data_IF_609724779365
#
_entry.id   IF_609724779365
#
_cell.length_a   1.000
_cell.length_b   1.000
_cell.length_c   1.000
_cell.angle_alpha   90.00
_cell.angle_beta   90.00
_cell.angle_gamma   90.00
#
_symmetry.space_group_name_H-M   'P 1'
#
loop_
_entity.id
_entity.type
_entity.pdbx_description
1 polymer ?
#
# COMPACT_ATOMS: atom_id res chain seq x y z
N UNK A 1 -12.35 21.08 93.68
CA UNK A 1 -12.39 20.82 95.04
C UNK A 1 -13.14 21.58 96.34
N UNK A 2 -14.23 21.21 96.60
CA UNK A 2 -14.79 21.98 97.91
C UNK A 2 -14.75 20.52 99.33
N UNK A 3 -13.58 20.39 100.11
CA UNK A 3 -13.27 19.75 101.30
C UNK A 3 -14.42 19.99 102.56
N UNK A 4 -15.57 19.23 102.47
CA UNK A 4 -16.86 19.18 103.49
C UNK A 4 -15.77 18.83 104.55
N UNK A 5 -15.59 19.93 105.49
CA UNK A 5 -14.81 19.73 107.28
C UNK A 5 -15.11 18.63 108.00
N UNK A 6 -15.07 17.01 108.16
CA UNK A 6 -16.54 16.12 108.80
C UNK A 6 -16.37 16.57 110.48
N UNK A 7 -15.15 16.92 110.68
CA UNK A 7 -15.07 17.20 112.44
C UNK A 7 -16.27 17.66 112.99
N UNK A 8 -17.19 17.30 113.48
CA UNK A 8 -18.68 17.23 114.18
C UNK A 8 -19.64 16.23 113.94
N UNK A 9 -19.20 15.56 112.88
CA UNK A 9 -20.32 14.23 112.14
C UNK A 9 -20.25 12.98 113.32
N UNK A 10 -21.47 12.31 113.82
CA UNK A 10 -21.15 10.97 114.51
C UNK A 10 -20.69 9.55 113.76
N UNK A 11 -20.19 8.65 114.62
CA UNK A 11 -19.17 8.05 114.01
C UNK A 11 -20.12 6.99 112.85
N UNK A 12 -21.38 6.79 113.08
CA UNK A 12 -22.38 6.42 112.32
C UNK A 12 -22.14 7.17 110.50
N UNK A 13 -22.33 8.29 110.74
CA UNK A 13 -22.55 9.46 109.00
C UNK A 13 -21.16 9.65 108.89
N UNK A 14 -20.26 9.29 109.50
CA UNK A 14 -18.40 8.89 108.74
C UNK A 14 -18.20 7.84 108.09
N UNK A 15 -19.15 7.05 108.86
CA UNK A 15 -18.32 5.11 108.32
C UNK A 15 -20.15 5.07 106.73
N UNK A 16 -20.65 5.80 106.80
CA UNK A 16 -21.74 6.17 105.86
C UNK A 16 -21.01 6.55 104.30
N UNK A 17 -20.15 8.28 105.01
CA UNK A 17 -19.76 8.65 103.66
C UNK A 17 -18.52 7.91 103.22
N UNK A 18 -17.67 7.39 104.11
CA UNK A 18 -16.55 6.63 103.95
C UNK A 18 -17.10 4.86 102.88
N UNK A 19 -18.21 4.22 103.19
CA UNK A 19 -18.55 3.65 102.33
C UNK A 19 -18.87 3.96 101.04
N UNK A 20 -19.47 4.92 100.74
CA UNK A 20 -20.44 6.00 99.59
C UNK A 20 -19.03 6.41 98.84
N UNK A 21 -17.64 6.59 99.61
CA UNK A 21 -16.94 7.08 98.71
C UNK A 21 -16.38 5.94 98.45
N UNK A 22 -15.85 4.92 98.95
CA UNK A 22 -15.44 3.74 98.34
C UNK A 22 -16.60 3.14 97.72
N UNK A 23 -17.33 2.98 98.15
CA UNK A 23 -18.21 2.76 96.90
C UNK A 23 -18.08 3.17 95.02
N UNK A 24 -18.51 4.17 95.73
CA UNK A 24 -17.89 5.39 94.16
C UNK A 24 -16.70 5.37 93.66
N UNK A 25 -15.81 5.05 94.18
CA UNK A 25 -14.39 4.66 93.30
C UNK A 25 -14.30 3.29 92.99
N UNK A 26 -14.87 2.33 93.86
CA UNK A 26 -14.68 1.00 93.13
C UNK A 26 -15.60 1.06 91.66
N UNK A 27 -16.50 1.90 92.04
CA UNK A 27 -17.87 1.88 90.35
C UNK A 27 -16.78 2.37 89.49
N UNK A 28 -16.17 3.35 90.06
CA UNK A 28 -15.03 4.47 88.77
C UNK A 28 -14.34 3.50 88.79
N UNK A 29 -13.65 2.81 88.89
CA UNK A 29 -12.43 1.54 89.02
C UNK A 29 -13.23 0.83 87.95
N UNK A 30 -14.33 -0.08 88.17
CA UNK A 30 -15.05 -0.74 87.47
C UNK A 30 -15.05 -0.12 86.36
N UNK A 31 -15.77 0.99 85.41
CA UNK A 31 -16.27 1.69 85.05
C UNK A 31 -14.71 1.82 83.92
N UNK A 32 -13.94 2.27 84.37
CA UNK A 32 -12.39 2.43 83.77
C UNK A 32 -12.31 0.89 83.08
N UNK A 33 -12.42 -0.01 83.92
CA UNK A 33 -11.86 -1.27 83.45
C UNK A 33 -12.46 -1.35 82.59
N UNK A 34 -13.61 -1.53 82.45
CA UNK A 34 -14.67 -1.78 81.75
C UNK A 34 -14.40 -0.76 80.30
N UNK A 35 -14.37 0.42 80.54
CA UNK A 35 -13.90 1.10 79.51
C UNK A 35 -12.67 0.74 78.42
N UNK A 36 -11.67 0.35 79.60
CA UNK A 36 -9.95 0.17 78.67
C UNK A 36 -10.83 -1.54 78.26
N UNK A 37 -11.30 -2.28 78.60
CA UNK A 37 -11.80 -3.49 77.72
C UNK A 37 -12.14 -3.33 76.37
N UNK A 38 -13.26 -2.10 76.28
CA UNK A 38 -14.00 -2.03 75.47
C UNK A 38 -13.59 -1.27 74.22
N UNK A 39 -12.52 -0.63 74.91
CA UNK A 39 -11.72 0.45 73.80
C UNK A 39 -10.00 0.36 73.60
N UNK A 40 -9.82 -0.16 74.27
CA UNK A 40 -8.28 -0.96 74.18
C UNK A 40 -8.07 -2.45 73.91
N UNK A 41 -8.50 -3.14 74.76
CA UNK A 41 -8.53 -4.72 74.64
C UNK A 41 -9.08 -4.92 73.54
N UNK A 42 -10.37 -5.18 73.33
CA UNK A 42 -11.11 -6.04 72.71
C UNK A 42 -10.69 -5.39 71.29
N UNK A 43 -10.11 -4.16 70.73
CA UNK A 43 -9.84 -3.39 69.86
C UNK A 43 -8.63 -4.41 69.31
N UNK A 44 -7.55 -4.62 70.07
CA UNK A 44 -6.10 -5.13 69.93
C UNK A 44 -6.47 -6.19 69.90
N UNK A 45 -6.84 -7.27 70.24
CA UNK A 45 -7.54 -8.24 69.77
C UNK A 45 -7.76 -8.47 68.44
N UNK A 46 -9.16 -7.47 68.15
CA UNK A 46 -9.65 -7.71 66.91
C UNK A 46 -8.13 -7.05 65.51
N UNK A 47 -7.44 -6.55 65.53
CA UNK A 47 -6.80 -5.95 64.82
C UNK A 47 -5.61 -7.21 64.96
N UNK A 48 -5.20 -7.98 66.03
CA UNK A 48 -4.17 -8.47 65.78
C UNK A 48 -4.46 -9.86 65.00
N UNK A 49 -5.76 -10.45 64.85
CA UNK A 49 -6.84 -11.52 64.39
C UNK A 49 -7.11 -11.20 63.04
N UNK A 50 -7.47 -9.95 62.75
CA UNK A 50 -7.85 -9.32 61.37
C UNK A 50 -6.55 -9.46 60.34
N UNK A 51 -6.82 -9.69 58.82
CA UNK A 51 -5.92 -9.26 58.13
C UNK A 51 -6.64 -8.84 57.43
N UNK A 52 -6.21 -7.24 56.82
CA UNK A 52 -6.95 -5.93 56.29
C UNK A 52 -5.75 -5.79 55.61
N UNK A 53 -5.50 -6.05 53.96
CA UNK A 53 -3.80 -5.93 53.45
C UNK A 53 -4.56 -5.34 51.78
N UNK A 54 -4.12 -5.04 51.30
CA UNK A 54 -4.22 -4.30 49.98
C UNK A 54 -3.62 -5.73 49.23
N UNK A 55 -4.68 -6.35 48.11
CA UNK A 55 -3.88 -6.78 46.76
C UNK A 55 -2.84 -6.41 46.21
N UNK A 56 -2.08 -7.08 45.88
CA UNK A 56 -0.58 -6.36 45.16
C UNK A 56 -0.35 -4.96 45.62
N UNK A 57 0.53 -4.21 44.84
CA UNK A 57 1.23 -3.00 45.12
C UNK A 57 0.45 -1.96 45.96
N UNK A 58 0.70 -1.17 47.40
CA UNK A 58 0.41 -0.04 47.24
C UNK A 58 0.34 1.11 46.19
N UNK A 59 1.42 0.82 45.40
CA UNK A 59 1.37 2.02 44.24
C UNK A 59 1.13 1.58 42.95
N UNK A 60 -0.11 1.78 42.12
CA UNK A 60 0.42 1.37 40.62
C UNK A 60 0.00 2.61 39.82
N UNK A 61 0.30 2.12 38.61
CA UNK A 61 0.51 2.95 37.65
C UNK A 61 -0.74 3.19 36.21
N UNK A 62 -1.49 3.64 36.09
CA UNK A 62 -2.29 3.62 35.47
C UNK A 62 -2.52 4.51 33.81
N UNK A 63 -2.97 3.96 32.54
CA UNK A 63 -3.24 4.92 31.81
C UNK A 63 -3.93 6.13 31.57
N UNK A 64 -3.83 6.65 31.19
CA UNK A 64 -5.10 7.83 31.09
C UNK A 64 -5.89 7.40 29.82
N UNK A 65 -7.60 7.70 29.84
CA UNK A 65 -8.50 7.50 29.37
C UNK A 65 -8.65 5.89 29.05
N UNK A 66 -8.10 5.27 29.77
CA UNK A 66 -8.04 3.43 29.88
C UNK A 66 -8.91 3.08 30.83
N UNK A 67 -9.21 1.72 30.58
CA UNK A 67 -10.12 1.15 31.52
C UNK A 67 -9.42 0.92 32.95
N UNK A 68 -9.11 1.02 34.63
CA UNK A 68 -8.77 0.74 35.11
C UNK A 68 -9.94 0.19 36.09
N UNK A 69 -8.97 -0.56 37.26
CA UNK A 69 -9.74 -1.80 37.78
C UNK A 69 -8.62 -2.34 39.08
N UNK A 70 -9.65 -1.77 39.99
CA UNK A 70 -8.53 -1.84 41.44
C UNK A 70 -8.35 -3.33 41.65
N UNK A 71 -7.42 -3.93 42.23
CA UNK A 71 -7.53 -5.50 42.68
C UNK A 71 -7.85 -5.40 44.22
N UNK A 72 -8.52 -4.52 44.81
CA UNK A 72 -9.28 -4.63 45.60
C UNK A 72 -8.51 -5.07 47.18
N UNK A 73 -9.18 -5.59 48.20
CA UNK A 73 -8.42 -5.75 49.50
C UNK A 73 -8.72 -6.95 50.28
N UNK A 74 -7.52 -8.00 50.70
CA UNK A 74 -7.67 -9.02 50.94
C UNK A 74 -7.99 -8.73 52.72
N UNK A 75 -9.62 -9.40 53.38
CA UNK A 75 -9.90 -9.08 54.49
C UNK A 75 -10.30 -10.52 54.90
N UNK A 76 -9.46 -10.90 56.03
CA UNK A 76 -9.74 -11.84 57.13
C UNK A 76 -10.16 -11.63 58.26
N UNK A 77 -10.76 -12.42 59.28
CA UNK A 77 -11.09 -12.66 60.51
C UNK A 77 -10.51 -13.78 61.30
N UNK A 78 -9.64 -14.52 62.26
CA UNK A 78 -8.91 -15.81 62.16
C UNK A 78 -9.11 -16.48 60.93
N UNK A 79 -8.27 -15.97 59.88
CA UNK A 79 -8.65 -17.21 58.70
C UNK A 79 -9.79 -16.64 58.17
N UNK A 80 -10.66 -16.18 58.33
CA UNK A 80 -12.15 -16.51 57.66
C UNK A 80 -12.67 -15.69 57.00
N UNK A 81 -13.79 -15.38 56.32
CA UNK A 81 -13.82 -14.28 55.45
C UNK A 81 -15.04 -13.53 56.40
N UNK A 82 -15.39 -14.24 57.39
CA UNK A 82 -16.22 -13.86 58.22
C UNK A 82 -16.50 -13.26 59.59
N UNK A 83 -17.72 -12.46 60.18
CA UNK A 83 -17.39 -12.11 61.85
C UNK A 83 -18.39 -11.86 61.83
N UNK A 84 -18.90 -12.62 63.06
CA UNK A 84 -20.65 -13.29 63.62
C UNK A 84 -21.35 -13.91 62.39
N UNK A 85 -20.99 -14.32 61.99
CA UNK A 85 -21.83 -15.16 60.64
C UNK A 85 -22.05 -13.79 59.83
N UNK A 86 -21.90 -13.22 59.49
CA UNK A 86 -21.30 -11.66 58.63
C UNK A 86 -20.12 -11.52 57.52
N UNK A 87 -20.17 -11.67 56.07
CA UNK A 87 -19.24 -11.66 55.43
C UNK A 87 -18.48 -10.50 56.10
N UNK A 88 -17.14 -10.80 56.02
CA UNK A 88 -16.36 -8.99 56.20
C UNK A 88 -16.47 -8.25 54.76
N UNK A 89 -16.03 -8.71 53.73
CA UNK A 89 -16.40 -7.93 52.63
C UNK A 89 -17.38 -6.96 52.65
N UNK A 90 -18.89 -7.18 53.06
CA UNK A 90 -20.13 -6.37 53.02
C UNK A 90 -19.68 -5.06 54.07
N UNK A 91 -18.63 -5.21 55.12
CA UNK A 91 -18.62 -3.98 55.63
C UNK A 91 -17.35 -3.39 55.41
N UNK A 92 -16.71 -3.11 54.41
CA UNK A 92 -15.79 -2.93 53.48
C UNK A 92 -16.29 -1.71 52.37
N UNK A 93 -16.01 -0.46 53.17
CA UNK A 93 -16.56 1.05 52.55
C UNK A 93 -15.26 1.40 51.62
N UNK A 94 -15.56 1.54 50.44
CA UNK A 94 -14.14 1.92 49.36
C UNK A 94 -14.71 3.55 49.23
N UNK A 95 -13.54 4.34 49.06
CA UNK A 95 -13.85 6.43 48.71
C UNK A 95 -12.78 5.51 47.54
N UNK A 96 -13.22 5.79 46.26
CA UNK A 96 -12.43 5.84 44.97
C UNK A 96 -12.45 7.65 44.56
N UNK A 97 -11.07 7.67 44.56
CA UNK A 97 -10.74 9.58 43.59
C UNK A 97 -10.55 9.53 42.44
N UNK A 98 -10.07 8.18 41.50
CA UNK A 98 -9.56 8.23 40.26
C UNK A 98 -10.22 8.74 39.36
N UNK A 99 -9.47 9.65 38.72
CA UNK A 99 -10.14 10.39 37.32
C UNK A 99 -9.52 9.65 36.21
N UNK A 100 -9.83 8.67 35.44
CA UNK A 100 -9.65 7.98 34.53
C UNK A 100 -8.86 8.87 33.08
N UNK A 101 -9.43 9.68 32.76
CA UNK A 101 -8.86 10.32 31.87
C UNK A 101 -7.93 11.82 31.94
N UNK A 102 -7.56 11.78 33.39
CA UNK A 102 -6.72 13.08 33.98
C UNK A 102 -5.12 13.05 34.30
N UNK A 103 -4.33 12.95 34.03
CA UNK A 103 -3.08 12.39 34.57
C UNK A 103 -3.00 13.30 36.05
N UNK A 104 -2.39 12.49 37.16
CA UNK A 104 -2.20 12.54 38.34
C UNK A 104 -2.35 11.38 39.39
N UNK A 105 -2.19 11.94 40.33
CA UNK A 105 -1.65 10.83 41.58
C UNK A 105 -3.10 11.07 42.54
N UNK A 106 -4.26 9.77 42.49
CA UNK A 106 -5.01 9.62 43.36
C UNK A 106 -5.08 8.65 44.13
N UNK A 107 -6.14 8.66 45.20
CA UNK A 107 -6.43 7.47 46.60
C UNK A 107 -7.16 7.00 46.54
N UNK A 108 -7.53 5.65 46.59
CA UNK A 108 -8.23 4.80 46.57
C UNK A 108 -8.06 4.10 48.40
N UNK A 109 -9.39 4.45 49.31
CA UNK A 109 -9.40 4.29 50.47
C UNK A 109 -10.86 3.33 50.83
N UNK A 110 -10.17 2.41 52.08
CA UNK A 110 -10.28 1.45 51.93
C UNK A 110 -10.45 1.48 53.55
N UNK A 111 -11.71 1.44 54.28
CA UNK A 111 -12.16 1.52 55.47
C UNK A 111 -13.26 0.21 55.97
N UNK A 112 -12.79 -0.32 57.09
CA UNK A 112 -13.29 -1.56 57.71
C UNK A 112 -13.91 -1.32 58.79
N UNK A 113 -14.81 -1.09 59.61
CA UNK A 113 -15.07 -1.13 61.14
C UNK A 113 -15.42 -2.78 61.38
N UNK A 114 -14.53 -3.05 62.49
CA UNK A 114 -15.17 -3.84 63.56
C UNK A 114 -15.56 -3.66 64.99
N UNK A 115 -17.15 -3.80 65.70
CA UNK A 115 -16.95 -3.06 66.65
C UNK A 115 -16.25 -2.04 66.86
N UNK A 116 -15.39 -1.87 67.82
CA UNK A 116 -14.93 -0.63 67.90
C UNK A 116 -13.32 -0.59 67.36
N UNK A 117 -12.61 -1.88 66.57
CA UNK A 117 -11.31 -1.17 66.11
C UNK A 117 -11.96 -0.94 64.57
N UNK A 118 -10.63 0.00 63.97
CA UNK A 118 -11.08 0.57 62.59
C UNK A 118 -10.21 0.56 61.60
N UNK A 119 -9.91 0.06 60.58
CA UNK A 119 -8.94 -0.60 59.59
C UNK A 119 -8.97 0.38 58.26
N UNK A 120 -7.84 0.99 58.16
CA UNK A 120 -7.52 1.73 56.89
C UNK A 120 -6.14 1.08 56.32
N UNK A 121 -6.55 0.90 54.57
CA UNK A 121 -5.41 0.93 53.57
C UNK A 121 -5.75 1.99 52.99
N UNK A 122 -4.83 2.37 52.05
CA UNK A 122 -4.92 3.43 50.72
C UNK A 122 -3.77 3.02 50.15
N UNK A 123 -4.01 3.02 48.62
CA UNK A 123 -3.99 2.47 47.60
C UNK A 123 -2.99 3.97 46.78
N UNK A 124 -2.23 4.46 46.40
CA UNK A 124 -2.06 5.42 45.61
C UNK A 124 -2.35 5.19 44.11
N UNK A 125 -2.67 5.66 43.43
CA UNK A 125 -2.82 5.54 41.79
C UNK A 125 -2.04 6.94 40.79
N UNK A 126 -0.94 6.43 40.35
CA UNK A 126 -0.52 7.72 39.17
C UNK A 126 -1.07 7.37 37.84
N UNK A 127 -2.15 8.67 37.69
CA UNK A 127 -2.23 8.13 35.95
C UNK A 127 -1.74 8.69 34.98
N UNK A 128 -0.92 8.41 34.20
CA UNK A 128 -0.19 9.20 33.58
C UNK A 128 -0.83 9.31 32.40
N UNK A 129 -0.51 9.67 31.00
CA UNK A 129 -0.10 9.83 29.80
C UNK A 129 0.90 9.79 29.14
N UNK A 130 0.73 8.17 28.45
CA UNK A 130 1.89 8.12 27.68
C UNK A 130 1.43 7.35 25.74
N UNK A 131 0.47 7.53 25.77
CA UNK A 131 -0.06 7.72 24.24
C UNK A 131 -0.03 8.84 23.79
N UNK A 132 1.09 8.55 22.37
CA UNK A 132 0.34 9.47 21.34
C UNK A 132 -0.14 9.80 20.66
N UNK A 133 -0.13 11.29 20.06
CA UNK A 133 -1.38 11.54 19.33
C UNK A 133 -1.21 10.37 18.01
N UNK A 134 -2.51 10.50 17.39
CA UNK A 134 -2.69 9.30 16.03
C UNK A 134 -2.71 10.76 15.00
N UNK A 135 -2.29 10.76 14.08
CA UNK A 135 -2.17 11.56 12.61
C UNK A 135 -2.43 10.91 11.56
N UNK A 136 -3.34 11.71 11.13
CA UNK A 136 -4.14 10.85 9.46
C UNK A 136 -4.60 11.92 8.49
N UNK A 137 -3.02 11.25 7.82
CA UNK A 137 -3.63 12.03 5.81
C UNK A 137 -4.42 12.00 5.48
N UNK A 138 -5.12 13.16 5.13
CA UNK A 138 -6.15 12.98 4.00
C UNK A 138 -5.67 12.95 2.25
N UNK A 139 -6.30 12.57 1.89
CA UNK A 139 -5.99 11.67 0.19
C UNK A 139 -4.56 11.01 0.39
N UNK A 140 -4.38 10.53 1.41
CA UNK A 140 -3.22 8.84 1.39
C UNK A 140 -1.64 9.67 1.98
N UNK A 141 -0.82 8.89 2.27
CA UNK A 141 0.20 9.07 2.62
C UNK A 141 1.23 8.82 1.38
N UNK A 142 1.00 9.06 -0.01
CA UNK A 142 1.61 8.59 -1.59
C UNK A 142 0.63 9.56 -2.49
N UNK A 143 1.20 10.53 -3.31
CA UNK A 143 1.04 11.17 -4.01
C UNK A 143 1.69 11.05 -5.36
N UNK A 144 1.06 11.37 -6.56
CA UNK A 144 1.85 11.78 -8.11
C UNK A 144 1.30 12.36 -9.16
N UNK A 145 2.33 13.29 -9.18
CA UNK A 145 2.50 14.89 -10.37
C UNK A 145 3.16 14.32 -11.63
N UNK A 146 2.57 14.80 -12.17
CA UNK A 146 3.64 15.56 -13.24
C UNK A 146 4.61 16.39 -13.52
N UNK A 147 5.54 16.74 -13.45
CA UNK A 147 6.39 17.72 -13.32
C UNK A 147 6.02 19.31 -14.19
N UNK A 148 5.97 20.10 -13.50
CA UNK A 148 5.39 21.23 -13.46
C UNK A 148 3.90 21.47 -13.10
N UNK A 149 3.17 20.34 -12.71
CA UNK A 149 1.77 20.19 -11.81
C UNK A 149 1.90 21.24 -10.52
N UNK A 150 0.78 22.07 -10.45
CA UNK A 150 0.26 22.41 -8.73
C UNK A 150 0.60 21.66 -7.66
N UNK A 151 1.01 21.87 -6.84
CA UNK A 151 0.95 20.71 -5.41
C UNK A 151 0.40 21.79 -4.12
N UNK A 152 -0.64 21.04 -3.91
CA UNK A 152 -1.63 21.06 -2.54
C UNK A 152 -1.74 20.35 -1.49
N UNK A 153 -1.47 20.61 -0.71
CA UNK A 153 -1.70 19.70 0.93
C UNK A 153 -3.36 19.14 0.34
N UNK A 154 -3.85 18.26 0.38
CA UNK A 154 -4.97 17.50 0.55
C UNK A 154 -5.36 17.92 1.75
N UNK A 155 -4.58 17.80 2.86
CA UNK A 155 -4.90 18.28 4.37
C UNK A 155 -4.33 17.04 5.27
N UNK A 156 -4.52 17.00 6.94
CA UNK A 156 -4.36 16.31 7.52
C UNK A 156 -5.18 16.97 9.20
N UNK A 157 -5.40 15.72 9.63
CA UNK A 157 -5.98 15.32 11.24
C UNK A 157 -5.57 14.48 12.04
N UNK A 158 -5.27 15.68 13.35
CA UNK A 158 -4.85 14.91 14.73
C UNK A 158 -5.65 14.31 15.87
N UNK A 159 -5.62 13.21 16.63
CA UNK A 159 -6.52 13.27 17.56
C UNK A 159 -5.53 12.83 18.95
N UNK A 160 -5.66 13.24 19.96
CA UNK A 160 -5.15 12.33 21.30
C UNK A 160 -6.48 11.59 22.16
N UNK A 161 -6.39 10.50 23.27
CA UNK A 161 -6.97 10.26 23.52
C UNK A 161 -7.19 10.88 24.69
N UNK A 162 -6.45 11.67 25.47
CA UNK A 162 -6.91 12.21 26.56
C UNK A 162 -6.76 14.14 26.43
N UNK A 163 -6.04 14.65 25.37
CA UNK A 163 -6.11 15.87 24.38
C UNK A 163 -6.96 16.08 23.46
N UNK A 164 -7.87 15.24 23.43
CA UNK A 164 -8.93 15.65 22.44
C UNK A 164 -8.02 15.69 20.86
N UNK A 165 -8.99 16.93 19.72
CA UNK A 165 -8.70 17.13 18.76
C UNK A 165 -7.62 18.01 18.72
N UNK A 166 -6.01 17.82 17.99
CA UNK A 166 -4.78 18.25 18.67
C UNK A 166 -4.12 19.08 17.17
N UNK A 167 -5.17 18.82 16.08
CA UNK A 167 -4.29 19.00 14.68
C UNK A 167 -4.10 20.66 14.14
N UNK A 168 -4.70 21.55 15.08
CA UNK A 168 -3.73 22.83 15.12
C UNK A 168 -2.58 22.72 15.57
N UNK A 169 -1.87 21.92 16.55
CA UNK A 169 -0.58 21.85 16.84
C UNK A 169 0.25 20.90 16.19
N UNK A 170 -0.57 20.24 15.12
CA UNK A 170 0.68 19.81 14.12
C UNK A 170 1.94 21.00 13.12
N UNK A 171 3.15 20.57 13.15
CA UNK A 171 4.31 21.28 12.60
C UNK A 171 4.34 20.69 11.60
N UNK A 172 4.32 20.94 10.15
CA UNK A 172 4.39 21.13 8.95
C UNK A 172 5.78 21.12 8.21
N UNK A 173 6.66 20.14 7.71
CA UNK A 173 8.10 20.75 7.08
C UNK A 173 8.15 19.73 5.98
N UNK A 174 8.80 20.23 5.46
CA UNK A 174 9.40 20.01 3.60
C UNK A 174 8.56 20.77 2.81
N UNK A 175 9.09 20.60 1.38
CA UNK A 175 8.82 21.07 0.34
C UNK A 175 9.12 19.98 -0.73
N UNK A 176 7.94 20.57 -2.01
CA UNK A 176 8.06 20.16 -3.22
C UNK A 176 8.40 20.64 -4.18
N UNK A 177 9.42 20.61 -4.70
CA UNK A 177 9.80 21.13 -6.20
C UNK A 177 9.29 20.62 -7.30
N UNK A 178 8.02 20.73 -7.74
CA UNK A 178 7.28 20.12 -8.90
C UNK A 178 7.85 20.76 -10.40
N UNK A 179 9.01 21.42 -10.02
CA UNK A 179 10.04 21.64 -11.46
C UNK A 179 10.98 20.64 -11.59
N UNK A 180 10.99 19.75 -10.67
CA UNK A 180 11.90 18.87 -10.75
C UNK A 180 11.70 17.38 -10.10
N UNK A 181 11.80 16.46 -11.43
CA UNK A 181 11.60 14.87 -11.03
C UNK A 181 12.10 14.64 -9.75
N UNK A 182 11.65 13.79 -9.27
CA UNK A 182 11.71 13.16 -8.25
C UNK A 182 10.89 12.50 -7.07
N UNK A 183 11.15 12.46 -5.71
CA UNK A 183 10.69 11.91 -4.83
C UNK A 183 10.81 13.10 -3.36
N UNK A 184 9.97 13.81 -3.08
CA UNK A 184 9.76 14.99 -1.71
C UNK A 184 8.73 13.76 -0.53
N UNK A 185 9.23 14.57 0.34
CA UNK A 185 8.82 14.21 1.95
C UNK A 185 8.14 15.29 2.34
N UNK A 186 6.91 15.31 2.84
CA UNK A 186 6.66 16.30 3.95
C UNK A 186 6.23 15.28 4.94
N UNK A 187 6.42 16.13 6.13
CA UNK A 187 6.42 15.81 7.31
C UNK A 187 5.66 15.96 8.35
N UNK A 188 4.85 16.18 8.86
CA UNK A 188 3.86 16.27 10.16
C UNK A 188 4.20 15.77 11.21
N UNK A 189 4.70 16.66 12.21
CA UNK A 189 5.07 16.16 13.94
C UNK A 189 3.54 16.82 14.42
N UNK A 190 3.57 15.84 15.63
CA UNK A 190 2.94 16.60 16.87
C UNK A 190 3.33 16.28 17.89
N UNK A 191 3.24 17.31 19.16
CA UNK A 191 3.27 16.74 20.67
C UNK A 191 2.06 16.75 21.72
N UNK A 192 1.71 16.18 22.26
CA UNK A 192 0.46 16.40 22.82
C UNK A 192 0.71 17.25 24.22
N UNK A 193 0.13 17.73 25.38
CA UNK A 193 0.60 18.43 26.27
C UNK A 193 1.67 17.35 27.69
N UNK A 194 1.39 15.98 27.57
CA UNK A 194 2.40 15.26 28.57
C UNK A 194 3.80 14.64 27.54
N UNK A 195 3.83 15.48 26.45
CA UNK A 195 5.20 15.33 25.24
C UNK A 195 5.40 14.26 25.05
N UNK A 196 4.17 13.32 24.58
CA UNK A 196 4.74 12.06 23.83
C UNK A 196 4.19 12.81 21.87
N UNK A 197 5.14 12.20 21.11
CA UNK A 197 5.26 12.95 20.10
C UNK A 197 4.84 11.66 19.12
N UNK A 198 4.26 12.23 17.61
CA UNK A 198 3.68 11.70 16.94
C UNK A 198 4.11 11.92 15.71
N UNK A 199 4.66 11.31 14.19
CA UNK A 199 5.00 11.57 13.50
C UNK A 199 4.15 10.79 11.65
N UNK A 200 4.03 11.63 11.07
CA UNK A 200 3.30 10.98 9.74
C UNK A 200 4.25 11.69 8.51
N UNK A 201 4.26 10.63 7.62
CA UNK A 201 5.55 11.53 6.42
C UNK A 201 4.47 11.41 5.28
N UNK A 202 3.99 12.28 4.27
CA UNK A 202 3.96 12.11 3.13
C UNK A 202 4.64 12.13 1.88
N UNK A 203 4.51 11.43 0.85
CA UNK A 203 5.49 10.77 -0.29
C UNK A 203 4.92 11.87 -1.27
N UNK A 204 5.52 12.41 -1.98
CA UNK A 204 5.16 13.28 -3.33
C UNK A 204 5.60 12.85 -4.81
N UNK A 205 5.70 12.07 -5.72
CA UNK A 205 6.45 11.32 -6.50
C UNK A 205 6.11 12.31 -7.21
N UNK A 206 7.19 12.70 -8.43
CA UNK A 206 7.02 14.28 -9.12
C UNK A 206 7.49 13.25 -10.63
N UNK A 207 6.82 13.25 -10.98
CA UNK A 207 7.40 12.19 -12.53
C UNK A 207 7.85 13.23 -13.62
N UNK A 208 8.94 12.94 -14.35
CA UNK A 208 9.20 13.61 -15.44
C UNK A 208 8.05 13.69 -16.00
N UNK A 209 8.17 15.34 -16.90
CA UNK A 209 7.59 15.66 -17.61
C UNK A 209 8.21 15.06 -19.14
N UNK A 210 7.52 13.94 -19.72
CA UNK A 210 7.86 13.26 -20.99
C UNK A 210 7.50 14.85 -21.78
N UNK A 211 8.48 15.08 -22.25
CA UNK A 211 8.45 16.35 -23.25
C UNK A 211 9.04 15.10 -24.02
N UNK A 212 7.75 15.07 -25.38
CA UNK A 212 8.17 14.24 -26.52
C UNK A 212 9.47 14.90 -27.02
N UNK A 213 10.61 14.69 -26.78
CA UNK A 213 11.45 14.10 -28.40
C UNK A 213 10.90 14.05 -29.29
N UNK A 214 9.98 15.14 -29.85
CA UNK A 214 9.78 14.73 -31.44
C UNK A 214 10.41 14.04 -32.36
N UNK A 215 11.32 12.14 -31.56
CA UNK A 215 12.23 11.61 -32.21
C UNK A 215 11.27 11.25 -33.87
N UNK A 216 11.04 11.62 -34.53
CA UNK A 216 10.72 11.64 -36.09
C UNK A 216 11.40 10.31 -35.95
N UNK A 217 11.02 9.12 -35.66
CA UNK A 217 11.63 7.75 -35.84
C UNK A 217 10.18 6.91 -36.82
N UNK A 218 11.29 6.39 -37.85
CA UNK A 218 10.80 5.37 -38.69
C UNK A 218 11.25 4.04 -38.39
N UNK A 219 9.99 3.38 -38.23
CA UNK A 219 9.92 1.62 -38.33
C UNK A 219 9.62 1.42 -39.57
N UNK A 220 10.69 0.54 -40.33
CA UNK A 220 10.79 -0.36 -41.62
C UNK A 220 9.66 -1.70 -41.13
N UNK A 221 8.93 -1.95 -41.42
CA UNK A 221 8.15 -3.30 -41.15
C UNK A 221 8.26 -4.16 -42.53
N UNK A 222 7.93 -5.29 -42.24
CA UNK A 222 8.37 -6.41 -43.80
C UNK A 222 7.71 -7.50 -43.35
N UNK A 223 6.26 -7.70 -44.18
CA UNK A 223 5.62 -8.64 -43.98
C UNK A 223 5.88 -9.73 -45.17
N UNK A 224 5.03 -10.96 -44.86
CA UNK A 224 5.05 -12.20 -45.72
C UNK A 224 6.36 -13.21 -46.74
N UNK A 225 7.66 -12.35 -45.39
CA UNK A 225 9.14 -13.17 -45.98
C UNK A 225 9.37 -14.25 -44.67
N UNK A 226 10.03 -14.68 -45.07
CA UNK A 226 11.87 -14.68 -45.92
C UNK A 226 11.08 -14.90 -47.54
N UNK A 227 12.00 -14.65 -48.07
CA UNK A 227 11.98 -14.87 -49.74
C UNK A 227 13.15 -14.91 -50.10
N UNK A 228 13.75 -15.44 -51.30
CA UNK A 228 14.58 -16.13 -51.72
C UNK A 228 15.67 -14.78 -52.41
N UNK A 229 14.89 -14.14 -53.27
CA UNK A 229 15.34 -12.72 -53.59
C UNK A 229 15.53 -11.83 -53.13
N UNK A 230 14.33 -11.60 -52.66
CA UNK A 230 14.03 -9.58 -52.15
C UNK A 230 14.34 -9.74 -50.57
N UNK A 231 14.04 -10.50 -49.61
CA UNK A 231 14.90 -10.47 -48.46
C UNK A 231 16.51 -10.37 -48.14
N UNK A 232 17.09 -11.31 -49.02
CA UNK A 232 18.88 -10.73 -48.48
C UNK A 232 19.30 -9.29 -49.21
N UNK A 233 18.47 -8.95 -50.50
CA UNK A 233 18.46 -7.34 -51.16
C UNK A 233 18.11 -6.77 -49.80
N UNK A 234 17.34 -6.90 -49.35
CA UNK A 234 16.95 -5.82 -47.96
C UNK A 234 17.69 -5.30 -46.84
N UNK A 235 18.39 -6.82 -46.88
CA UNK A 235 19.29 -6.82 -45.33
C UNK A 235 20.62 -6.82 -45.88
N UNK A 236 21.38 -6.53 -47.07
CA UNK A 236 21.95 -5.98 -47.96
C UNK A 236 22.33 -4.37 -47.48
N UNK A 237 20.54 -3.72 -48.00
CA UNK A 237 20.32 -1.77 -48.06
C UNK A 237 20.79 -1.63 -46.60
N UNK A 238 19.96 -2.79 -45.59
CA UNK A 238 19.50 -2.39 -44.34
C UNK A 238 21.15 -2.15 -43.76
N UNK A 239 22.05 -3.27 -43.72
CA UNK A 239 23.76 -3.33 -42.98
C UNK A 239 23.99 -2.04 -43.66
N UNK A 240 24.87 -1.98 -45.18
CA UNK A 240 24.89 -0.79 -45.49
C UNK A 240 24.75 0.47 -44.90
N UNK A 241 23.36 0.96 -44.46
CA UNK A 241 22.63 1.79 -43.99
C UNK A 241 23.27 2.31 -42.47
N UNK A 242 23.46 0.91 -42.37
CA UNK A 242 23.31 0.41 -40.28
C UNK A 242 22.03 0.72 -39.59
N UNK A 243 20.91 0.12 -40.76
CA UNK A 243 19.23 0.53 -40.51
C UNK A 243 19.32 -0.55 -39.34
N UNK A 244 18.35 -0.77 -38.20
CA UNK A 244 17.27 -2.10 -37.43
C UNK A 244 15.90 -1.60 -38.79
N UNK A 245 15.44 -3.30 -38.85
CA UNK A 245 13.91 -3.20 -39.16
C UNK A 245 13.70 -4.43 -38.08
N UNK A 246 11.92 -4.54 -38.82
CA UNK A 246 11.07 -5.40 -38.22
C UNK A 246 10.90 -6.43 -39.50
N UNK A 247 10.98 -7.82 -39.05
CA UNK A 247 10.46 -9.08 -40.05
C UNK A 247 9.30 -9.63 -39.67
N UNK A 248 7.89 -9.31 -40.23
CA UNK A 248 6.13 -10.25 -39.76
C UNK A 248 6.67 -11.30 -40.83
N UNK A 249 7.28 -12.21 -40.32
CA UNK A 249 7.07 -13.52 -41.10
C UNK A 249 6.25 -14.33 -41.23
N UNK A 250 6.18 -15.27 -42.29
CA UNK A 250 5.35 -16.33 -42.35
C UNK A 250 6.25 -17.54 -42.00
N UNK A 251 5.22 -18.70 -42.21
CA UNK A 251 5.92 -20.07 -42.23
C UNK A 251 6.74 -20.85 -43.05
N UNK A 252 7.76 -20.86 -42.72
CA UNK A 252 9.12 -21.42 -43.41
C UNK A 252 9.14 -22.81 -43.24
N UNK A 253 8.94 -23.74 -42.41
CA UNK A 253 8.57 -25.10 -42.54
C UNK A 253 10.22 -25.33 -42.31
N UNK A 254 10.41 -26.51 -43.45
CA UNK A 254 11.81 -27.18 -43.37
C UNK A 254 12.79 -26.50 -44.36
N UNK A 255 12.47 -25.04 -44.97
CA UNK A 255 13.41 -24.78 -45.97
C UNK A 255 14.21 -23.91 -45.37
N UNK A 256 15.99 -24.64 -46.12
CA UNK A 256 16.57 -24.14 -45.61
C UNK A 256 17.51 -22.90 -45.86
N UNK A 257 16.32 -22.49 -47.22
CA UNK A 257 17.03 -20.70 -47.74
C UNK A 257 16.21 -20.05 -46.50
N UNK A 258 15.06 -20.33 -46.45
CA UNK A 258 14.29 -19.48 -45.54
C UNK A 258 14.63 -19.06 -44.10
N UNK A 259 15.31 -20.44 -43.39
CA UNK A 259 16.31 -20.86 -41.95
C UNK A 259 17.11 -19.79 -41.79
N UNK A 260 18.01 -19.97 -43.34
CA UNK A 260 19.26 -19.16 -43.33
C UNK A 260 18.98 -17.57 -42.73
N UNK A 261 17.82 -17.18 -43.66
CA UNK A 261 17.27 -15.85 -43.81
C UNK A 261 17.02 -14.91 -42.50
N UNK A 262 16.27 -16.13 -42.00
CA UNK A 262 15.67 -15.09 -40.83
C UNK A 262 16.67 -15.23 -39.60
N UNK A 263 17.91 -16.51 -39.76
CA UNK A 263 19.12 -16.32 -38.56
C UNK A 263 20.15 -15.09 -38.98
N UNK A 264 19.75 -14.69 -40.11
CA UNK A 264 20.90 -13.32 -40.91
C UNK A 264 19.41 -12.44 -40.05
N UNK A 265 18.47 -12.02 -40.27
CA UNK A 265 17.74 -10.98 -39.60
C UNK A 265 17.61 -10.88 -38.11
N UNK A 266 18.04 -12.04 -37.72
CA UNK A 266 18.52 -11.89 -35.87
C UNK A 266 19.77 -11.86 -35.91
N UNK A 267 20.68 -12.27 -36.50
CA UNK A 267 22.44 -11.94 -36.04
C UNK A 267 22.64 -10.27 -36.45
N UNK A 268 21.87 -9.70 -37.71
CA UNK A 268 21.84 -8.53 -38.22
C UNK A 268 21.42 -7.74 -37.12
N UNK A 269 20.76 -7.97 -35.98
CA UNK A 269 19.92 -7.35 -34.55
C UNK A 269 18.40 -6.54 -35.54
N UNK A 270 17.68 -7.32 -36.39
CA UNK A 270 16.42 -7.09 -36.89
C UNK A 270 15.52 -7.28 -35.62
N UNK A 271 14.54 -7.21 -35.44
CA UNK A 271 13.06 -7.48 -34.84
C UNK A 271 12.17 -8.75 -35.68
N UNK A 272 12.21 -9.70 -35.10
CA UNK A 272 11.15 -10.56 -35.87
C UNK A 272 9.90 -10.46 -35.09
N UNK A 273 8.48 -10.37 -35.95
CA UNK A 273 7.27 -10.92 -35.47
C UNK A 273 6.70 -11.65 -36.22
N UNK A 274 5.38 -11.83 -35.67
CA UNK A 274 4.91 -13.12 -36.31
C UNK A 274 3.79 -12.68 -37.23
N UNK A 275 3.09 -13.05 -38.30
CA UNK A 275 2.50 -13.40 -39.48
C UNK A 275 1.80 -14.32 -39.75
N UNK A 276 1.68 -15.54 -39.35
CA UNK A 276 0.73 -16.42 -39.49
C UNK A 276 1.36 -17.18 -39.93
N UNK A 277 1.53 -19.35 -39.73
CA UNK A 277 2.17 -19.60 -40.88
C UNK A 277 1.67 -19.89 -42.15
N UNK A 278 0.31 -20.20 -42.34
CA UNK A 278 -0.18 -20.41 -44.12
C UNK A 278 -0.37 -18.86 -44.47
N UNK A 279 -0.63 -17.98 -43.58
CA UNK A 279 -0.89 -17.04 -44.87
C UNK A 279 -2.60 -17.01 -45.47
N UNK A 280 -3.21 -17.87 -44.89
CA UNK A 280 -4.05 -18.14 -45.38
C UNK A 280 -5.76 -17.74 -44.42
N UNK A 281 -6.20 -16.27 -45.68
CA UNK A 281 -7.17 -15.42 -44.94
C UNK A 281 -8.08 -16.54 -44.30
N UNK A 282 -8.29 -17.66 -45.34
CA UNK A 282 -9.93 -18.76 -44.91
C UNK A 282 -9.61 -19.86 -44.19
N UNK A 283 -8.13 -20.03 -43.63
CA UNK A 283 -8.01 -20.62 -42.69
C UNK A 283 -7.62 -20.21 -41.61
N UNK A 284 -7.02 -19.05 -41.60
CA UNK A 284 -6.66 -18.06 -40.10
C UNK A 284 -7.48 -17.54 -39.41
N UNK A 285 -8.57 -16.83 -40.70
CA UNK A 285 -9.72 -16.58 -40.07
C UNK A 285 -11.22 -17.27 -40.02
N UNK A 286 -10.83 -18.22 -39.62
CA UNK A 286 -12.18 -19.70 -39.39
C UNK A 286 -12.48 -19.24 -38.35
N UNK A 287 -11.84 -19.48 -37.06
CA UNK A 287 -11.95 -19.52 -35.59
C UNK A 287 -11.04 -18.73 -34.96
N UNK A 288 -11.04 -17.93 -33.62
CA UNK A 288 -10.22 -17.55 -32.88
C UNK A 288 -9.39 -18.78 -32.76
N UNK A 289 -9.87 -19.83 -32.30
CA UNK A 289 -9.16 -20.92 -31.94
C UNK A 289 -7.89 -21.24 -32.97
N UNK A 290 -7.57 -20.84 -34.38
CA UNK A 290 -7.06 -21.86 -35.86
C UNK A 290 -6.39 -20.66 -35.63
N UNK A 291 -6.94 -18.87 -35.01
CA UNK A 291 -5.66 -18.54 -35.63
C UNK A 291 -4.33 -18.33 -34.44
N UNK A 292 -4.84 -18.47 -32.87
CA UNK A 292 -4.28 -18.82 -31.91
C UNK A 292 -2.99 -20.26 -31.73
N UNK A 293 -3.91 -20.84 -32.31
CA UNK A 293 -2.98 -22.43 -33.17
C UNK A 293 -1.55 -21.77 -33.67
N UNK A 294 -1.72 -21.07 -34.99
CA UNK A 294 -0.94 -20.77 -35.55
C UNK A 294 -0.23 -19.76 -35.02
N UNK A 295 -0.93 -19.25 -34.45
CA UNK A 295 0.60 -17.67 -34.19
C UNK A 295 1.32 -18.90 -32.57
N UNK A 296 0.93 -19.58 -31.83
CA UNK A 296 1.55 -20.21 -31.27
C UNK A 296 2.11 -21.34 -31.51
N UNK A 297 1.79 -21.80 -32.75
CA UNK A 297 2.67 -22.88 -33.39
C UNK A 297 4.14 -22.09 -33.73
N UNK A 298 3.33 -21.32 -34.86
CA UNK A 298 4.69 -20.33 -34.78
C UNK A 298 5.90 -19.67 -34.33
N UNK A 299 5.11 -18.89 -32.93
CA UNK A 299 6.31 -19.17 -31.94
C UNK A 299 7.22 -20.26 -31.72
N UNK A 300 6.59 -21.17 -31.17
CA UNK A 300 7.06 -22.64 -31.08
C UNK A 300 8.47 -23.16 -32.10
N UNK A 301 8.22 -23.05 -33.20
CA UNK A 301 9.01 -23.09 -34.58
C UNK A 301 10.25 -22.53 -34.22
N UNK A 302 10.16 -21.02 -34.18
CA UNK A 302 10.94 -19.80 -34.13
C UNK A 302 11.93 -20.13 -32.87
N UNK A 303 11.15 -20.47 -31.55
CA UNK A 303 11.80 -20.36 -30.60
C UNK A 303 13.21 -21.48 -30.71
N UNK A 304 12.24 -23.04 -31.40
CA UNK A 304 13.01 -24.01 -31.38
C UNK A 304 14.14 -23.71 -32.28
N UNK A 305 14.32 -23.27 -33.65
CA UNK A 305 14.83 -23.53 -34.73
C UNK A 305 16.10 -22.12 -34.47
N UNK A 306 15.68 -21.17 -33.75
CA UNK A 306 16.63 -20.18 -33.67
C UNK A 306 16.86 -19.52 -32.43
N UNK A 307 16.28 -20.05 -31.40
CA UNK A 307 16.38 -19.70 -30.11
C UNK A 307 15.90 -18.35 -29.58
N UNK A 308 15.49 -17.41 -30.75
CA UNK A 308 14.52 -16.59 -30.28
C UNK A 308 13.00 -16.40 -29.93
N UNK A 309 12.46 -15.43 -28.95
CA UNK A 309 10.99 -15.71 -28.56
C UNK A 309 10.47 -14.46 -29.31
N UNK A 310 9.50 -14.55 -30.17
CA UNK A 310 8.96 -13.72 -30.34
C UNK A 310 7.46 -13.20 -29.65
N UNK A 311 7.29 -11.81 -29.86
CA UNK A 311 6.58 -11.50 -29.05
C UNK A 311 4.87 -10.59 -29.39
N UNK A 312 5.29 -10.37 -30.77
CA UNK A 312 4.92 -9.33 -31.38
C UNK A 312 4.39 -10.21 -32.63
N UNK A 313 2.73 -9.61 -32.88
CA UNK A 313 2.36 -10.38 -34.36
C UNK A 313 1.76 -9.42 -35.39
N UNK A 314 1.91 -9.74 -36.51
CA UNK A 314 0.83 -8.51 -36.72
C UNK A 314 -0.45 -9.54 -37.64
N UNK A 315 -1.44 -9.06 -37.83
CA UNK A 315 -2.56 -9.96 -38.46
C UNK A 315 -2.56 -9.61 -39.98
N UNK A 316 -2.52 -10.75 -40.66
CA UNK A 316 -2.77 -10.89 -42.16
C UNK A 316 -3.63 -9.60 -42.20
N UNK A 317 -3.55 -8.77 -43.19
CA UNK A 317 -4.93 -7.49 -43.61
C UNK A 317 -4.64 -6.43 -42.80
N UNK A 318 -3.93 -6.47 -41.22
CA UNK A 318 -3.86 -5.52 -40.52
C UNK A 318 -5.19 -5.87 -39.71
N UNK A 319 -4.75 -5.17 -38.35
CA UNK A 319 -6.25 -5.64 -37.25
C UNK A 319 -7.87 -4.89 -37.71
N UNK A 320 -7.60 -3.78 -39.17
CA UNK A 320 -8.59 -3.37 -39.67
C UNK A 320 -9.31 -3.96 -40.85
N UNK A 321 -9.01 -5.28 -40.83
CA UNK A 321 -9.27 -5.75 -42.29
C UNK A 321 -10.54 -6.02 -42.57
N UNK A 322 -11.23 -6.46 -43.57
CA UNK A 322 -12.35 -6.83 -43.14
C UNK A 322 -13.00 -8.06 -44.32
N UNK A 323 -11.85 -8.39 -44.68
CA UNK A 323 -11.64 -10.22 -45.44
C UNK A 323 -12.34 -10.97 -44.71
N UNK A 324 -11.28 -10.84 -43.21
CA UNK A 324 -12.52 -11.51 -41.91
C UNK A 324 -13.25 -11.72 -42.34
N UNK A 325 -14.04 -10.80 -42.61
CA UNK A 325 -15.75 -11.03 -41.89
C UNK A 325 -16.45 -12.24 -42.82
N UNK A 326 -15.63 -12.02 -43.88
CA UNK A 326 -16.04 -13.37 -45.29
C UNK A 326 -16.34 -14.75 -44.71
N UNK A 327 -15.11 -15.27 -43.21
CA UNK A 327 -14.90 -16.18 -42.87
C UNK A 327 -16.00 -16.36 -41.52
N UNK A 328 -15.50 -15.49 -40.65
CA UNK A 328 -16.26 -15.01 -39.16
C UNK A 328 -16.02 -13.58 -39.13
N UNK A 329 -17.55 -13.11 -38.72
CA UNK A 329 -17.85 -11.97 -38.27
C UNK A 329 -18.17 -12.07 -37.32
N UNK A 330 -17.30 -10.96 -36.36
CA UNK A 330 -16.90 -10.68 -35.01
C UNK A 330 -15.73 -10.78 -34.94
N UNK A 331 -14.76 -11.01 -35.75
CA UNK A 331 -13.88 -12.57 -35.54
C UNK A 331 -12.63 -11.04 -34.86
N UNK A 332 -12.45 -9.69 -35.81
CA UNK A 332 -10.97 -9.23 -35.61
C UNK A 332 -11.08 -8.56 -34.00
N UNK A 333 -12.72 -8.21 -34.13
CA UNK A 333 -12.85 -7.55 -32.07
C UNK A 333 -12.46 -8.65 -31.20
N UNK A 334 -12.58 -10.15 -31.21
CA UNK A 334 -12.08 -11.31 -30.91
C UNK A 334 -10.73 -11.19 -30.16
N UNK A 335 -10.23 -11.63 -31.74
CA UNK A 335 -8.97 -11.56 -31.86
C UNK A 335 -7.83 -10.36 -31.36
N UNK A 336 -8.57 -8.94 -31.52
CA UNK A 336 -7.13 -8.07 -30.47
C UNK A 336 -7.22 -8.57 -29.57
N UNK A 337 -8.21 -9.12 -28.43
CA UNK A 337 -8.33 -9.10 -27.06
C UNK A 337 -7.76 -10.02 -26.80
N UNK A 338 -8.00 -11.03 -27.75
CA UNK A 338 -7.42 -12.60 -27.53
C UNK A 338 -6.01 -12.74 -27.50
N UNK A 339 -5.21 -11.73 -28.33
CA UNK A 339 -3.70 -12.39 -28.50
C UNK A 339 -3.16 -11.57 -27.49
N UNK A 340 -3.64 -10.45 -26.87
CA UNK A 340 -3.32 -9.11 -25.82
C UNK A 340 -3.37 -10.24 -24.42
N UNK A 341 -4.47 -10.88 -24.32
CA UNK A 341 -4.60 -11.73 -23.19
C UNK A 341 -3.35 -12.73 -22.84
N UNK A 342 -3.39 -13.44 -24.48
CA UNK A 342 -2.25 -14.49 -24.51
C UNK A 342 -0.84 -13.73 -24.47
N UNK A 343 -1.08 -12.58 -23.85
CA UNK A 343 0.62 -11.85 -23.82
C UNK A 343 1.27 -11.83 -24.68
N UNK A 344 0.41 -11.56 -26.19
CA UNK A 344 1.32 -10.82 -27.45
C UNK A 344 0.72 -9.54 -27.68
N UNK A 345 1.84 -8.73 -28.32
CA UNK A 345 1.20 -7.41 -28.64
C UNK A 345 0.99 -7.53 -30.39
N UNK A 346 -0.02 -6.61 -30.56
CA UNK A 346 -0.14 -6.50 -32.20
C UNK A 346 0.54 -5.19 -33.24
N UNK A 347 1.09 -5.14 -33.87
CA UNK A 347 1.41 -4.04 -34.43
C UNK A 347 0.73 -3.66 -36.16
N UNK A 348 -0.15 -2.69 -36.27
CA UNK A 348 -0.59 -2.30 -37.56
C UNK A 348 0.79 -1.48 -38.16
N UNK A 349 -0.22 -0.39 -39.22
CA UNK A 349 0.63 0.60 -39.73
C UNK A 349 0.17 1.87 -39.76
N UNK A 350 0.95 2.79 -40.15
CA UNK A 350 0.25 4.16 -39.90
C UNK A 350 0.92 5.01 -41.37
N UNK A 351 1.92 4.48 -42.21
CA UNK A 351 2.36 4.68 -43.45
C UNK A 351 2.52 3.84 -43.92
N UNK A 352 1.94 3.83 -45.61
CA UNK A 352 1.42 2.68 -46.63
C UNK A 352 2.78 3.18 -47.57
N UNK A 353 3.65 1.67 -47.91
CA UNK A 353 4.18 2.04 -49.14
C UNK A 353 3.26 1.64 -50.26
N UNK A 354 1.85 1.49 -50.34
CA UNK A 354 1.61 0.95 -51.56
C UNK A 354 2.26 -0.43 -52.27
N UNK A 355 3.15 -1.00 -52.12
CA UNK A 355 3.51 -2.28 -52.44
C UNK A 355 2.58 -3.41 -52.43
N UNK A 356 1.18 -3.53 -51.62
CA UNK A 356 0.38 -4.70 -51.47
C UNK A 356 -0.27 -4.13 -52.84
N UNK A 357 -0.82 -3.05 -53.26
CA UNK A 357 -1.79 -2.89 -54.35
C UNK A 357 -1.40 -3.72 -55.85
N UNK A 358 -0.47 -4.15 -55.58
CA UNK A 358 0.16 -5.23 -57.04
C UNK A 358 1.38 -5.29 -56.78
N UNK A 359 1.69 -6.51 -58.15
CA UNK A 359 3.21 -6.72 -58.04
C UNK A 359 3.79 -5.76 -59.04
N UNK A 360 5.13 -5.58 -58.75
CA UNK A 360 5.88 -4.76 -60.18
C UNK A 360 5.49 -3.27 -59.52
N UNK A 361 4.66 -2.45 -58.62
CA UNK A 361 4.76 -1.11 -58.96
C UNK A 361 5.89 -0.25 -58.60
N UNK A 362 5.78 0.93 -59.86
CA UNK A 362 7.09 1.61 -60.34
C UNK A 362 7.98 1.93 -58.53
N UNK A 363 9.06 1.91 -58.55
CA UNK A 363 9.79 2.37 -57.43
C UNK A 363 9.05 3.83 -56.78
N UNK A 364 9.57 4.98 -58.08
CA UNK A 364 8.86 5.99 -57.63
C UNK A 364 7.41 6.59 -57.07
N UNK A 365 6.65 5.44 -57.35
CA UNK A 365 5.36 5.56 -56.52
C UNK A 365 5.46 5.22 -55.48
N UNK A 366 5.76 4.06 -55.11
CA UNK A 366 6.80 3.77 -53.11
C UNK A 366 7.45 4.60 -53.40
N UNK A 367 8.09 5.45 -53.70
CA UNK A 367 8.74 6.54 -53.13
C UNK A 367 7.87 7.51 -52.84
N UNK A 368 7.31 8.28 -53.56
CA UNK A 368 6.31 9.11 -53.02
C UNK A 368 5.21 8.93 -52.23
N UNK A 369 4.71 7.61 -51.75
CA UNK A 369 3.72 7.32 -51.18
C UNK A 369 4.47 7.42 -49.55
N UNK A 370 5.81 6.80 -49.52
CA UNK A 370 6.84 7.02 -48.50
C UNK A 370 6.86 8.20 -47.63
N UNK A 371 7.34 9.58 -48.86
CA UNK A 371 7.70 10.55 -48.45
C UNK A 371 6.43 11.41 -47.56
N UNK A 372 5.30 10.64 -48.72
CA UNK A 372 4.14 11.88 -48.34
C UNK A 372 3.55 11.24 -47.38
N UNK A 373 3.71 10.15 -47.05
CA UNK A 373 2.67 9.55 -45.75
C UNK A 373 3.69 9.84 -43.97
N UNK A 374 5.09 10.26 -44.21
CA UNK A 374 5.73 10.45 -43.08
C UNK A 374 5.00 11.54 -42.36
N UNK A 375 5.32 11.60 -41.37
CA UNK A 375 4.69 12.87 -39.95
C UNK A 375 5.60 13.06 -39.49
N UNK A 376 6.35 14.25 -39.36
CA UNK A 376 7.01 15.08 -38.39
C UNK A 376 7.11 14.76 -36.80
N UNK A 377 7.50 13.99 -36.34
CA UNK A 377 7.74 14.92 -34.85
C UNK A 377 6.70 12.81 -34.38
N UNK A 378 6.99 12.22 -35.04
CA UNK A 378 6.12 10.83 -34.92
C UNK A 378 6.13 9.77 -34.47
N UNK A 379 6.36 8.57 -34.34
CA UNK A 379 6.17 7.15 -34.69
C UNK A 379 5.95 6.98 -36.15
N UNK A 380 6.89 6.48 -37.25
CA UNK A 380 5.87 6.20 -38.49
C UNK A 380 6.41 5.01 -38.58
N UNK A 381 5.08 3.84 -38.62
CA UNK A 381 5.61 2.26 -38.80
C UNK A 381 4.65 2.06 -40.05
N UNK A 382 6.30 2.09 -40.79
CA UNK A 382 5.75 1.79 -42.46
C UNK A 382 5.99 0.34 -42.89
N UNK A 383 4.53 0.06 -43.25
CA UNK A 383 4.45 -1.60 -44.26
C UNK A 383 4.84 -1.21 -45.68
N UNK A 384 6.03 -3.06 -45.57
CA UNK A 384 6.52 -3.07 -46.74
C UNK A 384 6.29 -4.52 -46.89
N UNK A 385 6.55 -4.95 -47.91
CA UNK A 385 6.59 -6.44 -48.62
C UNK A 385 7.98 -7.10 -48.60
N UNK A 386 8.81 -8.08 -48.57
CA UNK A 386 9.60 -8.64 -48.83
C UNK A 386 9.18 -10.15 -49.27
N UNK A 387 8.03 -10.28 -50.48
CA UNK A 387 7.89 -11.35 -51.34
C UNK A 387 9.08 -11.32 -52.68
N UNK A 388 9.54 -12.75 -53.08
CA UNK A 388 9.73 -12.63 -54.33
C UNK A 388 9.23 -11.66 -55.50
N UNK A 389 7.83 -11.33 -55.34
CA UNK A 389 7.13 -10.34 -56.29
C UNK A 389 7.20 -8.86 -56.15
N UNK A 390 7.83 -8.45 -54.79
CA UNK A 390 8.31 -7.22 -54.44
C UNK A 390 9.46 -6.18 -54.87
N UNK A 391 10.18 -6.93 -55.86
CA UNK A 391 11.31 -6.13 -56.48
C UNK A 391 11.33 -4.81 -56.05
N UNK A 392 10.44 -4.34 -56.55
CA UNK A 392 10.48 -2.53 -56.44
C UNK A 392 10.69 -1.93 -54.91
N UNK A 393 10.05 -2.35 -54.06
CA UNK A 393 10.73 -2.19 -52.21
C UNK A 393 11.90 -2.25 -52.49
N UNK A 394 12.91 -3.25 -52.29
CA UNK A 394 14.05 -3.58 -52.19
C UNK A 394 14.53 -2.28 -53.14
N UNK A 395 14.47 -2.20 -54.36
CA UNK A 395 15.08 -1.36 -55.06
C UNK A 395 14.84 0.40 -54.90
N UNK A 396 13.95 0.99 -53.96
CA UNK A 396 13.43 2.02 -53.50
C UNK A 396 14.23 2.50 -52.36
N UNK A 397 14.07 1.03 -51.49
CA UNK A 397 14.50 1.32 -49.92
C UNK A 397 16.14 2.06 -49.61
N UNK A 398 16.95 2.12 -50.49
CA UNK A 398 18.27 2.92 -51.06
C UNK A 398 18.00 4.51 -50.82
N UNK A 399 17.46 4.92 -51.64
CA UNK A 399 16.67 6.16 -52.09
C UNK A 399 15.63 6.68 -50.65
N UNK A 400 14.90 5.83 -50.06
CA UNK A 400 14.01 6.00 -49.15
C UNK A 400 14.84 6.47 -47.51
N UNK A 401 15.45 5.43 -47.29
CA UNK A 401 16.86 5.43 -46.05
C UNK A 401 17.79 6.81 -46.27
N UNK A 402 18.13 7.31 -47.41
CA UNK A 402 18.40 8.18 -47.62
C UNK A 402 17.90 9.62 -47.41
N UNK A 403 16.46 9.75 -48.09
CA UNK A 403 15.99 10.76 -47.68
C UNK A 403 15.37 10.73 -46.02
N UNK A 404 15.09 9.97 -45.14
CA UNK A 404 14.89 9.19 -44.23
C UNK A 404 15.95 10.61 -43.08
N UNK A 405 17.03 10.17 -43.75
CA UNK A 405 18.74 10.47 -42.50
C UNK A 405 18.54 11.87 -43.11
N UNK A 406 18.77 12.17 -44.57
CA UNK A 406 18.66 13.73 -44.35
C UNK A 406 17.78 14.59 -43.92
N UNK A 407 16.30 14.15 -43.84
CA UNK A 407 15.24 14.75 -43.42
C UNK A 407 15.57 14.19 -42.14
N UNK A 408 16.16 14.21 -41.01
CA UNK A 408 17.00 14.03 -39.13
C UNK A 408 15.37 13.25 -39.01
N UNK A 409 15.21 11.69 -39.77
CA UNK A 409 14.63 10.92 -39.02
C UNK A 409 15.38 9.83 -38.86
N UNK A 410 14.88 8.94 -37.35
CA UNK A 410 16.23 7.84 -36.96
C UNK A 410 15.18 6.87 -36.97
N UNK A 411 16.13 5.81 -37.68
CA UNK A 411 15.58 4.18 -38.17
C UNK A 411 15.70 3.54 -36.65
N UNK A 412 14.75 2.33 -36.14
CA UNK A 412 14.75 1.82 -35.52
C UNK A 412 13.83 0.27 -36.09
N UNK A 413 13.95 -0.74 -35.16
CA UNK A 413 13.39 -2.11 -35.53
C UNK A 413 12.26 -1.69 -34.08
N UNK A 414 10.98 -2.32 -34.34
CA UNK A 414 10.25 -2.68 -32.97
C UNK A 414 10.85 -3.16 -32.17
N UNK A 415 10.35 -2.56 -30.73
CA UNK A 415 10.97 -3.34 -29.51
C UNK A 415 10.18 -3.12 -28.55
N UNK A 416 9.93 -3.60 -27.38
CA UNK A 416 8.98 -3.50 -26.06
C UNK A 416 8.42 -2.50 -25.99
N UNK A 417 9.42 -1.31 -25.83
CA UNK A 417 8.89 0.04 -25.20
C UNK A 417 8.82 1.11 -26.77
N UNK A 418 8.94 0.49 -27.97
CA UNK A 418 7.53 1.06 -28.79
C UNK A 418 6.26 0.92 -28.72
N UNK A 419 5.53 2.55 -28.77
CA UNK A 419 4.07 2.37 -28.85
C UNK A 419 3.71 1.81 -30.25
N UNK A 420 2.82 0.74 -29.69
CA UNK A 420 1.86 -0.15 -30.53
C UNK A 420 0.87 1.03 -31.34
N UNK A 421 0.94 0.85 -32.91
CA UNK A 421 0.01 1.47 -34.06
C UNK A 421 -1.19 0.51 -33.84
N UNK A 422 -2.10 0.93 -33.16
CA UNK A 422 -3.82 0.08 -34.07
C UNK A 422 -4.26 0.91 -34.70
N UNK A 423 -4.81 0.74 -35.79
CA UNK A 423 -6.11 0.98 -36.25
C UNK A 423 -7.26 0.61 -36.06
N UNK A 424 -8.35 1.04 -37.05
CA UNK A 424 -9.61 0.46 -36.63
C UNK A 424 -9.90 -0.48 -36.66
N UNK A 425 -10.42 -1.44 -36.01
CA UNK A 425 -11.66 -2.86 -35.94
C UNK A 425 -12.14 -2.79 -37.24
N UNK A 426 -12.56 -2.77 -38.11
CA UNK A 426 -13.26 -2.97 -38.70
C UNK A 426 -14.57 -4.20 -38.78
N UNK A 427 -13.99 -5.69 -38.53
CA UNK A 427 -15.09 -6.46 -38.06
C UNK A 427 -14.78 -7.46 -36.77
#
# INVERSE_FOLDING_TARGET
MSRRNTYGMPAWKRRREMRRRRNSLLGLIILVAVILIFFVAIPAHIHHKTVFQLKGDSDLTAEAGSSYTDPGIKVSYKGEDTYHGKKLSSRIKTENTIKKSTPGTYKVIYRMHIFTARFKAVRTVTVKDTTAPAITLSGGNSLSLNQGDSYKDPGYSAKDAVDGTVTNQVKVSGSVDTGKPGTYRITYKVTDKAGNEASAVRTVIVKAKVTPVTKSTIYLTFDDGPSSEVTPRILDILKKNDVKATFFIIGYGNDPVKKKLIRREIDEGHTIGMHTISHDYAAVYKSVGTFMSEINQEKANIQKDFNYTPWMIRFPGGSSNTISAHYCKGIMSQLSRKVEEAGYSYMDWNVSSGDAEGNEIPSDRLYRNYVRELVKGKENVVLCHDTNAKKTTAAVLQKFITYGKKHGYTFKAIDQSTPMIHQRINN
#
